data_IF_649147107953
#
_entry.id   IF_649147107953
#
_cell.length_a   1.000
_cell.length_b   1.000
_cell.length_c   1.000
_cell.angle_alpha   90.00
_cell.angle_beta   90.00
_cell.angle_gamma   90.00
#
_symmetry.space_group_name_H-M   'P 1'
#
loop_
_entity.id
_entity.type
_entity.pdbx_description
1 polymer ?
#
# COMPACT_ATOMS: atom_id res chain seq x y z
N UNK A 1 -26.37 -9.29 13.20
CA UNK A 1 -26.97 -8.30 12.32
C UNK A 1 -26.07 -6.74 12.76
N UNK A 2 -25.19 -6.27 12.44
CA UNK A 2 -24.59 -5.61 12.75
C UNK A 2 -24.72 -3.69 12.65
N UNK A 3 -25.95 -2.97 13.23
CA UNK A 3 -26.00 -1.99 12.63
C UNK A 3 -25.02 -0.82 13.21
N UNK A 4 -24.24 -0.21 12.37
CA UNK A 4 -23.47 0.63 12.56
C UNK A 4 -23.93 2.35 11.97
N UNK A 5 -24.55 3.44 13.03
CA UNK A 5 -25.21 3.77 12.46
C UNK A 5 -24.71 5.37 11.50
N UNK A 6 -24.92 5.75 10.88
CA UNK A 6 -24.76 6.97 9.72
C UNK A 6 -24.91 8.24 10.73
N UNK A 7 -23.85 8.88 11.08
CA UNK A 7 -24.05 9.95 11.86
C UNK A 7 -23.69 11.36 10.97
N UNK A 8 -24.60 11.99 10.48
CA UNK A 8 -25.00 12.98 9.90
C UNK A 8 -23.93 14.24 10.76
N UNK A 9 -22.69 14.87 10.76
CA UNK A 9 -22.46 16.49 11.06
C UNK A 9 -21.92 17.15 10.27
N UNK A 10 -22.42 17.53 9.68
CA UNK A 10 -21.47 18.97 8.70
C UNK A 10 -21.38 20.37 9.65
N UNK A 11 -20.50 19.37 10.15
CA UNK A 11 -19.45 20.76 11.17
C UNK A 11 -18.30 21.02 10.79
N UNK A 12 -17.85 22.11 9.52
CA UNK A 12 -16.74 22.52 9.63
C UNK A 12 -15.94 22.58 10.52
N UNK A 13 -14.61 21.36 10.92
CA UNK A 13 -13.73 21.21 11.63
C UNK A 13 -12.18 21.24 10.59
N UNK A 14 -11.76 21.81 9.89
CA UNK A 14 -10.30 22.03 9.33
C UNK A 14 -9.52 21.34 10.51
N UNK A 15 -9.21 20.55 11.29
CA UNK A 15 -8.33 19.59 11.46
C UNK A 15 -8.38 18.27 10.41
N UNK A 16 -6.91 18.09 10.61
CA UNK A 16 -6.48 17.12 9.49
C UNK A 16 -6.31 15.72 10.58
N UNK A 17 -7.87 15.26 10.50
CA UNK A 17 -7.95 13.77 11.28
C UNK A 17 -8.53 12.88 10.31
N UNK A 18 -7.45 12.36 9.68
CA UNK A 18 -7.44 11.32 8.82
C UNK A 18 -7.76 10.28 9.23
N UNK A 19 -9.01 9.34 8.93
CA UNK A 19 -9.36 7.82 9.96
C UNK A 19 -7.89 7.16 9.53
N UNK A 20 -7.69 6.98 11.56
CA UNK A 20 -6.39 6.04 11.77
C UNK A 20 -6.72 4.79 11.01
N UNK A 21 -6.46 4.46 9.40
CA UNK A 21 -6.40 3.34 8.79
C UNK A 21 -5.96 3.15 7.64
N UNK A 22 -4.81 2.09 7.53
CA UNK A 22 -4.58 1.98 6.19
C UNK A 22 -3.16 1.88 5.82
N UNK A 23 -2.34 0.89 5.34
CA UNK A 23 -0.94 1.14 5.10
C UNK A 23 -0.03 2.20 4.72
N UNK A 24 0.92 1.72 4.90
CA UNK A 24 2.63 2.97 5.15
C UNK A 24 2.11 3.28 3.61
N UNK A 25 2.36 2.46 2.36
CA UNK A 25 1.82 2.73 1.15
C UNK A 25 0.77 4.40 1.17
N UNK A 26 -0.35 3.65 2.16
CA UNK A 26 -1.33 4.83 1.34
C UNK A 26 -0.95 6.29 2.32
N UNK A 27 -0.13 6.18 3.32
CA UNK A 27 0.43 7.52 3.79
C UNK A 27 1.16 7.96 3.22
N UNK A 28 1.97 7.34 2.33
CA UNK A 28 2.94 7.92 1.63
C UNK A 28 2.39 8.44 0.19
N UNK A 29 1.50 8.17 -0.13
CA UNK A 29 0.43 8.60 -1.36
C UNK A 29 -0.20 9.96 -0.91
N UNK A 30 -0.58 9.93 0.10
CA UNK A 30 -1.32 11.38 0.96
C UNK A 30 -0.40 12.40 0.79
N UNK A 31 0.73 12.16 1.28
CA UNK A 31 1.54 13.03 1.16
C UNK A 31 2.34 13.35 0.33
N UNK A 32 2.53 12.88 -0.84
CA UNK A 32 3.30 12.75 -2.05
C UNK A 32 2.19 14.18 -3.03
N UNK A 33 0.61 13.79 -2.65
CA UNK A 33 -0.18 14.88 -2.94
C UNK A 33 -0.45 15.80 -2.51
N UNK A 34 -0.54 16.06 -1.13
CA UNK A 34 -0.02 17.35 -0.40
C UNK A 34 0.68 18.03 -0.84
N UNK A 35 2.27 17.49 -1.12
CA UNK A 35 3.11 18.50 -1.77
C UNK A 35 3.27 18.78 -2.84
N UNK A 36 2.55 17.77 -3.54
CA UNK A 36 2.30 18.22 -5.32
C UNK A 36 0.81 19.21 -5.25
N UNK A 37 0.07 19.53 -4.33
CA UNK A 37 -1.02 20.12 -4.11
C UNK A 37 -0.23 21.71 -3.82
N UNK A 38 0.93 21.35 -2.90
CA UNK A 38 1.81 22.74 -2.59
C UNK A 38 2.26 23.55 -3.20
N UNK A 39 3.38 22.10 -4.52
CA UNK A 39 3.99 22.72 -5.80
C UNK A 39 3.26 23.99 -6.28
N UNK A 40 1.88 23.23 -6.78
CA UNK A 40 1.15 24.33 -7.51
C UNK A 40 0.89 25.47 -7.06
N UNK A 41 0.59 25.45 -5.80
CA UNK A 41 0.74 26.78 -4.67
C UNK A 41 1.58 27.79 -4.65
N UNK A 42 2.74 27.02 -4.79
CA UNK A 42 4.33 28.05 -4.31
C UNK A 42 3.83 29.48 -5.29
N UNK A 43 3.80 29.02 -6.53
CA UNK A 43 3.50 29.62 -8.07
C UNK A 43 2.45 30.91 -7.82
N UNK A 44 1.62 30.97 -6.65
CA UNK A 44 0.35 31.57 -6.45
C UNK A 44 1.09 32.42 -5.08
N UNK A 45 1.86 31.78 -4.34
CA UNK A 45 1.77 32.74 -3.00
C UNK A 45 2.32 33.97 -3.43
N UNK A 46 1.40 34.52 -2.32
CA UNK A 46 2.08 35.93 -2.83
C UNK A 46 3.02 36.29 -1.43
N UNK A 47 3.85 37.01 -1.40
CA UNK A 47 4.81 37.46 -0.78
C UNK A 47 5.81 36.84 -0.76
N UNK A 48 6.44 36.17 -1.76
CA UNK A 48 7.55 35.40 -1.91
C UNK A 48 8.19 35.84 -3.06
N UNK A 49 9.55 36.04 -2.82
CA UNK A 49 10.37 36.11 -4.34
C UNK A 49 10.67 35.21 -5.63
N UNK A 50 10.58 35.64 -7.06
CA UNK A 50 10.49 34.22 -7.64
C UNK A 50 11.80 33.23 -7.57
N UNK A 51 13.04 34.08 -7.21
CA UNK A 51 13.89 33.21 -6.53
C UNK A 51 13.56 32.36 -5.36
N UNK A 52 12.74 32.62 -4.38
CA UNK A 52 12.47 31.75 -2.72
C UNK A 52 11.68 31.10 -3.78
N UNK A 53 10.77 30.86 -4.24
CA UNK A 53 9.37 30.32 -5.03
C UNK A 53 10.00 28.92 -5.94
N UNK A 54 11.02 29.54 -6.64
CA UNK A 54 12.20 28.58 -7.39
C UNK A 54 12.93 27.28 -6.49
N UNK A 55 13.44 28.31 -5.10
CA UNK A 55 14.41 27.10 -4.33
C UNK A 55 13.21 26.15 -3.47
N UNK A 56 11.96 27.15 -3.03
CA UNK A 56 10.94 26.28 -2.47
C UNK A 56 10.44 25.31 -3.21
N UNK A 57 10.28 25.51 -4.55
CA UNK A 57 9.48 24.42 -5.42
C UNK A 57 9.97 23.29 -5.29
N UNK A 58 12.01 24.00 -5.89
CA UNK A 58 12.66 22.69 -6.02
C UNK A 58 12.93 21.44 -4.82
N UNK A 59 13.19 21.87 -3.34
CA UNK A 59 12.57 21.66 -2.18
C UNK A 59 11.81 20.69 -2.08
N UNK A 60 10.43 21.23 -2.31
CA UNK A 60 9.63 20.26 -2.36
C UNK A 60 9.56 19.09 -3.66
N UNK A 61 9.93 19.42 -5.16
CA UNK A 61 9.83 18.45 -5.65
C UNK A 61 10.65 17.50 -5.40
N UNK A 62 12.02 17.80 -4.32
CA UNK A 62 12.64 16.88 -3.93
C UNK A 62 12.07 15.65 -3.38
N UNK A 63 11.50 16.24 -2.66
CA UNK A 63 10.82 15.44 -1.06
C UNK A 63 9.95 14.58 -1.54
N UNK A 64 9.11 15.01 -3.05
CA UNK A 64 8.61 14.64 -3.55
C UNK A 64 8.42 12.93 -3.77
N UNK A 65 10.09 13.31 -4.57
CA UNK A 65 10.43 12.44 -5.26
C UNK A 65 11.36 11.10 -4.29
N UNK A 66 12.15 11.54 -3.24
CA UNK A 66 12.18 10.79 -1.99
C UNK A 66 10.79 9.90 -1.68
N UNK A 67 9.82 10.40 -1.82
CA UNK A 67 8.68 9.88 -0.96
C UNK A 67 7.90 8.83 -2.23
N UNK A 68 8.27 8.97 -3.51
CA UNK A 68 8.08 7.95 -4.41
C UNK A 68 8.86 6.91 -4.73
N UNK A 69 9.94 7.37 -4.75
CA UNK A 69 11.20 6.46 -4.57
C UNK A 69 10.94 5.20 -3.10
N UNK A 70 10.53 5.65 -2.08
CA UNK A 70 9.86 5.02 -0.65
C UNK A 70 8.74 3.73 -1.52
N UNK A 71 7.55 4.90 -2.13
CA UNK A 71 6.29 3.96 -2.41
C UNK A 71 6.66 2.89 -3.22
N UNK A 72 7.69 3.06 -4.15
CA UNK A 72 8.19 1.85 -5.40
C UNK A 72 8.85 0.69 -4.35
N UNK A 73 9.84 0.96 -4.05
CA UNK A 73 10.89 -0.16 -2.66
C UNK A 73 9.66 -0.53 -2.06
N UNK A 74 8.33 0.15 -1.33
CA UNK A 74 7.08 -0.64 -0.40
C UNK A 74 6.59 -1.94 -1.17
N UNK A 75 6.17 -0.98 -2.80
CA UNK A 75 5.52 -2.31 -3.75
C UNK A 75 5.73 -3.21 -4.34
N UNK A 76 7.52 -2.79 -4.18
CA UNK A 76 8.08 -3.94 -5.06
C UNK A 76 8.43 -5.19 -4.16
N UNK A 77 8.41 -4.70 -2.85
CA UNK A 77 8.97 -5.90 -1.49
C UNK A 77 7.55 -6.63 -1.58
N UNK A 78 6.34 -5.99 -1.73
CA UNK A 78 5.10 -6.33 -1.47
C UNK A 78 5.04 -7.46 -2.33
N UNK A 79 5.55 -7.15 -3.81
CA UNK A 79 4.85 -7.65 -4.67
C UNK A 79 6.23 -9.18 -4.50
N UNK A 80 7.26 -8.81 -3.86
CA UNK A 80 8.37 -9.84 -3.70
C UNK A 80 8.05 -10.92 -2.64
N UNK A 81 6.99 -10.79 -1.32
CA UNK A 81 6.63 -11.33 -0.87
C UNK A 81 5.58 -12.12 -1.15
N UNK A 82 4.73 -11.96 -1.57
CA UNK A 82 3.77 -12.46 -2.47
C UNK A 82 4.07 -13.71 -3.72
N UNK A 83 5.49 -13.64 -3.75
CA UNK A 83 6.05 -14.43 -5.11
C UNK A 83 6.54 -15.72 -4.49
N UNK A 84 7.33 -15.18 -3.34
CA UNK A 84 7.80 -15.94 -2.21
C UNK A 84 6.82 -17.18 -1.70
N UNK A 85 5.54 -17.05 -1.46
CA UNK A 85 4.69 -17.58 -1.03
C UNK A 85 3.97 -18.82 -1.61
N UNK A 86 4.08 -18.57 -3.10
CA UNK A 86 3.66 -19.52 -4.42
C UNK A 86 4.33 -20.71 -4.24
N UNK A 87 5.82 -20.22 -4.15
CA UNK A 87 6.88 -21.26 -4.44
C UNK A 87 7.40 -22.58 -3.65
N UNK A 88 6.47 -22.54 -2.34
CA UNK A 88 6.30 -23.34 -1.24
C UNK A 88 5.25 -24.12 -1.45
N UNK A 89 4.65 -24.81 -2.84
CA UNK A 89 3.99 -25.95 -2.89
C UNK A 89 4.88 -27.44 -2.92
N UNK A 90 5.24 -28.15 -1.66
CA UNK A 90 6.18 -28.95 -2.12
C UNK A 90 5.62 -30.12 -2.79
N UNK A 91 6.19 -30.33 -4.16
CA UNK A 91 5.98 -31.10 -5.57
C UNK A 91 6.29 -32.45 -4.92
N UNK A 92 5.37 -33.24 -3.56
CA UNK A 92 5.63 -34.45 -3.70
C UNK A 92 4.13 -34.99 -3.99
N UNK A 93 3.69 -35.25 -5.14
CA UNK A 93 2.77 -36.23 -5.92
C UNK A 93 3.74 -36.99 -6.95
N UNK A 94 4.07 -38.13 -6.34
CA UNK A 94 4.21 -39.54 -6.27
C UNK A 94 3.52 -39.72 -7.87
N UNK A 95 4.11 -40.05 -8.91
CA UNK A 95 3.50 -41.20 -8.87
C UNK A 95 2.38 -42.05 -9.30
N UNK A 96 1.52 -41.68 -10.13
CA UNK A 96 0.12 -42.53 -10.30
C UNK A 96 0.32 -43.52 -11.33
N UNK A 97 1.11 -44.40 -11.55
CA UNK A 97 0.95 -45.59 -12.37
C UNK A 97 -0.35 -46.21 -12.26
N UNK A 98 -1.06 -46.51 -13.01
CA UNK A 98 -2.09 -46.89 -13.50
C UNK A 98 -2.06 -48.55 -12.71
N UNK A 99 -3.44 -48.35 -11.46
CA UNK A 99 -4.52 -49.53 -10.89
C UNK A 99 -5.49 -49.67 -10.32
N UNK A 100 -5.83 -50.07 -11.33
CA UNK A 100 -7.53 -50.89 -10.86
C UNK A 100 -7.41 -51.53 -9.65
N UNK A 101 -8.44 -50.82 -8.87
CA UNK A 101 -9.41 -51.81 -8.05
C UNK A 101 -9.19 -52.55 -7.02
N UNK A 102 -9.19 -52.63 -5.90
CA UNK A 102 -9.79 -53.69 -4.51
C UNK A 102 -10.19 -53.12 -3.63
N UNK A 103 -11.01 -53.15 -3.20
CA UNK A 103 -11.95 -52.81 -1.92
C UNK A 103 -11.05 -53.47 -0.69
N UNK A 104 -11.09 -52.43 0.64
CA UNK A 104 -11.45 -53.44 1.90
C UNK A 104 -10.04 -53.30 2.94
N UNK A 105 -10.14 -52.96 4.18
CA UNK A 105 -9.07 -53.19 5.14
C UNK A 105 -7.82 -52.36 4.55
N UNK A 106 -8.00 -51.41 6.11
CA UNK A 106 -6.57 -51.04 6.63
C UNK A 106 -6.17 -51.51 7.55
N UNK A 107 -5.25 -52.47 7.56
CA UNK A 107 -4.64 -52.76 8.89
C UNK A 107 -3.54 -52.27 9.62
N UNK A 108 -3.57 -51.63 10.06
CA UNK A 108 -2.35 -50.66 10.67
C UNK A 108 -2.22 -51.70 12.32
N UNK A 109 -1.15 -52.15 12.30
CA UNK A 109 -0.19 -52.91 13.34
C UNK A 109 0.23 -51.89 13.83
N UNK A 110 0.28 -52.22 15.19
CA UNK A 110 1.43 -51.95 16.84
C UNK A 110 1.69 -52.82 17.26
#
# INVERSE_FOLDING_TARGET
MSVTIQGNASTAILNNSAPEGTSKIAKIMRQIQVLTEKLGKISSEEGMTPEQKKEMAALVQKQIESLRVQLEQLLRQQAEKQNKDAKVQPDNKVERKDDTNTAGTIDIYV
#
